data_IF_373539621320
#
_entry.id   IF_373539621320
#
_cell.length_a   1.000
_cell.length_b   1.000
_cell.length_c   1.000
_cell.angle_alpha   90.00
_cell.angle_beta   90.00
_cell.angle_gamma   90.00
#
_symmetry.space_group_name_H-M   'P 1'
#
loop_
_entity.id
_entity.type
_entity.pdbx_description
1 polymer ?
#
# COMPACT_ATOMS: atom_id res chain seq x y z
N UNK A 1 -30.85 -23.21 15.27
CA UNK A 1 -30.75 -21.91 14.99
C UNK A 1 -29.56 -20.96 15.80
N UNK A 2 -28.06 -21.22 15.95
CA UNK A 2 -27.05 -20.79 16.55
C UNK A 2 -26.84 -19.03 15.98
N UNK A 3 -27.11 -18.13 16.64
CA UNK A 3 -27.07 -16.78 16.03
C UNK A 3 -25.38 -16.61 16.19
N UNK A 4 -24.97 -15.67 14.95
CA UNK A 4 -23.55 -15.39 14.98
C UNK A 4 -23.48 -14.62 15.33
N UNK A 5 -22.61 -13.66 16.31
CA UNK A 5 -22.44 -12.80 17.06
C UNK A 5 -22.27 -11.46 16.02
N UNK A 6 -23.23 -10.56 16.49
CA UNK A 6 -22.97 -9.11 15.79
C UNK A 6 -21.98 -8.06 16.07
N UNK A 7 -20.68 -8.64 16.45
CA UNK A 7 -19.10 -8.22 16.50
C UNK A 7 -18.27 -7.42 15.53
N UNK A 8 -18.70 -8.58 14.62
CA UNK A 8 -17.73 -8.59 13.25
C UNK A 8 -17.96 -7.32 12.09
N UNK A 9 -19.00 -7.10 12.15
CA UNK A 9 -19.26 -6.25 11.10
C UNK A 9 -19.77 -4.61 11.42
N UNK A 10 -19.63 -4.34 12.71
CA UNK A 10 -19.88 -3.12 12.73
C UNK A 10 -18.35 -2.61 12.69
N UNK A 11 -17.40 -3.38 13.48
CA UNK A 11 -15.77 -2.64 13.23
C UNK A 11 -15.30 -2.84 11.87
N UNK A 12 -15.44 -3.50 11.18
CA UNK A 12 -15.18 -3.33 9.65
C UNK A 12 -15.87 -2.28 8.74
N UNK A 13 -17.09 -1.59 8.99
CA UNK A 13 -17.79 -0.83 8.64
C UNK A 13 -17.12 0.86 9.10
N UNK A 14 -16.90 0.51 10.33
CA UNK A 14 -16.30 2.04 10.59
C UNK A 14 -14.49 2.44 10.47
N UNK A 15 -13.77 0.90 9.82
CA UNK A 15 -12.54 0.63 9.17
C UNK A 15 -12.33 1.09 8.11
N UNK A 16 -14.04 0.98 7.10
CA UNK A 16 -13.60 1.24 5.55
C UNK A 16 -14.44 3.06 5.77
N UNK A 17 -14.88 3.72 6.80
CA UNK A 17 -14.87 4.61 6.71
C UNK A 17 -14.00 5.39 7.55
N UNK A 18 -12.85 4.87 7.89
CA UNK A 18 -11.47 5.81 7.71
C UNK A 18 -10.31 6.34 7.22
N UNK A 19 -10.93 5.29 6.09
CA UNK A 19 -9.99 5.25 4.93
C UNK A 19 -10.44 6.75 3.86
N UNK A 20 -12.22 6.36 3.93
CA UNK A 20 -12.86 7.43 3.21
C UNK A 20 -13.14 8.82 3.87
N UNK A 21 -13.14 8.14 5.04
CA UNK A 21 -14.07 9.35 6.06
C UNK A 21 -12.72 10.87 6.28
N UNK A 22 -10.80 10.88 5.66
CA UNK A 22 -10.33 11.44 5.83
C UNK A 22 -9.97 12.06 4.30
N UNK A 23 -10.87 11.92 3.09
CA UNK A 23 -11.18 12.78 2.24
C UNK A 23 -12.35 13.10 2.20
N UNK A 24 -12.97 14.09 2.87
CA UNK A 24 -13.78 14.97 2.02
C UNK A 24 -14.15 14.63 1.17
N UNK A 25 -15.68 13.67 0.88
CA UNK A 25 -16.28 13.67 -0.89
C UNK A 25 -15.55 13.68 -2.43
N UNK A 26 -14.07 13.41 -2.18
CA UNK A 26 -13.48 12.95 -3.41
C UNK A 26 -13.62 11.99 -3.58
N UNK A 27 -14.19 11.63 -5.16
CA UNK A 27 -14.31 10.28 -5.64
C UNK A 27 -12.66 9.67 -6.10
N UNK A 28 -12.09 10.58 -6.18
CA UNK A 28 -10.21 10.03 -6.76
C UNK A 28 -9.98 9.13 -5.78
N UNK A 29 -9.04 8.42 -6.02
CA UNK A 29 -8.12 7.29 -5.67
C UNK A 29 -7.05 7.40 -4.55
N UNK A 30 -6.91 7.20 -3.37
CA UNK A 30 -5.45 7.77 -2.77
C UNK A 30 -4.26 7.24 -3.49
N UNK A 31 -3.66 8.24 -3.28
CA UNK A 31 -2.38 7.89 -3.39
C UNK A 31 -0.41 7.59 -2.87
N UNK A 32 -0.56 6.43 -2.78
CA UNK A 32 0.67 6.14 -2.37
C UNK A 32 1.98 6.14 -3.61
N UNK A 33 3.18 6.83 -2.57
CA UNK A 33 4.41 6.70 -3.44
C UNK A 33 5.30 6.13 -2.45
N UNK A 34 5.72 5.03 -3.41
CA UNK A 34 6.59 3.43 -2.86
C UNK A 34 8.11 3.86 -3.06
N UNK A 35 8.62 3.10 -2.23
CA UNK A 35 10.31 2.91 -2.02
C UNK A 35 10.94 4.25 -2.07
N UNK A 36 10.82 5.20 -0.88
CA UNK A 36 11.59 6.34 -0.89
C UNK A 36 12.35 5.62 0.56
N UNK A 37 13.80 6.22 -0.06
CA UNK A 37 15.14 6.42 0.51
C UNK A 37 15.71 7.56 1.32
N UNK A 38 15.05 8.56 1.32
CA UNK A 38 15.16 9.70 1.82
C UNK A 38 14.30 10.87 2.29
N UNK A 39 14.54 11.55 3.38
CA UNK A 39 13.44 11.66 4.56
C UNK A 39 13.15 13.03 3.89
N UNK A 40 14.08 14.15 2.86
CA UNK A 40 13.81 15.61 2.71
C UNK A 40 13.01 14.54 1.43
N UNK A 41 12.72 13.77 0.27
CA UNK A 41 12.07 13.82 -0.36
C UNK A 41 10.70 13.34 0.13
N UNK A 42 10.56 12.43 1.02
CA UNK A 42 9.61 11.93 1.45
C UNK A 42 8.34 13.17 2.38
N UNK A 43 9.27 14.08 2.71
CA UNK A 43 8.36 15.13 3.43
C UNK A 43 8.42 16.01 2.10
N UNK A 44 8.82 16.23 1.47
CA UNK A 44 8.30 16.92 -0.05
C UNK A 44 7.02 16.55 -0.84
N UNK A 45 7.33 15.43 -0.80
CA UNK A 45 6.02 14.70 -1.63
C UNK A 45 4.80 14.31 -0.52
N UNK A 46 4.71 14.54 0.82
CA UNK A 46 3.78 14.14 1.58
C UNK A 46 3.29 15.78 1.48
N UNK A 47 3.89 16.60 1.08
CA UNK A 47 3.47 18.38 1.39
C UNK A 47 2.78 18.00 0.00
N UNK A 48 2.92 17.84 -1.14
CA UNK A 48 2.50 17.69 -2.62
C UNK A 48 0.84 17.04 -2.59
N UNK A 49 0.78 16.40 -1.51
CA UNK A 49 -0.53 15.67 -1.10
C UNK A 49 -0.85 14.22 -1.60
N UNK A 50 0.38 13.59 -1.62
CA UNK A 50 0.33 12.41 -1.15
C UNK A 50 -0.25 11.70 0.14
N UNK A 51 -1.25 10.25 -0.08
CA UNK A 51 -1.91 10.11 0.68
C UNK A 51 -0.81 8.94 1.94
N UNK A 52 0.22 8.70 1.27
CA UNK A 52 0.83 7.27 1.72
C UNK A 52 2.33 7.58 0.88
N UNK A 53 2.94 7.29 2.39
CA UNK A 53 4.45 7.09 2.10
C UNK A 53 4.80 5.71 2.20
N UNK A 54 5.64 4.79 1.21
CA UNK A 54 6.28 3.43 1.82
C UNK A 54 7.28 3.59 1.53
N UNK A 55 8.04 2.45 2.44
CA UNK A 55 8.84 2.37 2.66
C UNK A 55 9.73 1.11 2.64
N UNK A 56 10.55 0.32 1.68
CA UNK A 56 10.89 -1.07 1.75
C UNK A 56 12.04 -1.71 2.83
N UNK A 57 11.30 -2.27 2.87
CA UNK A 57 12.20 -3.40 4.17
C UNK A 57 12.78 -4.79 3.89
N UNK A 58 12.83 -4.98 2.70
CA UNK A 58 13.25 -6.19 2.39
C UNK A 58 14.50 -5.93 1.66
N UNK A 59 15.22 -6.31 2.12
CA UNK A 59 16.79 -6.78 1.67
C UNK A 59 17.58 -7.34 0.59
N UNK A 60 18.02 -6.92 0.07
CA UNK A 60 18.49 -6.84 -1.34
C UNK A 60 17.69 -6.22 -2.57
N UNK A 61 16.63 -5.61 -2.15
CA UNK A 61 16.06 -4.62 -3.14
C UNK A 61 16.77 -3.86 -3.40
N UNK A 62 16.76 -3.22 -4.41
CA UNK A 62 17.38 -1.64 -5.06
C UNK A 62 16.97 -0.20 -3.90
N UNK A 63 15.68 -0.59 -3.71
CA UNK A 63 15.26 0.23 -2.13
C UNK A 63 15.00 0.31 -1.37
N UNK A 64 15.70 -0.86 -0.76
CA UNK A 64 16.32 -1.69 0.51
C UNK A 64 16.53 -0.25 1.53
N UNK A 65 15.37 0.04 2.64
CA UNK A 65 16.46 0.69 3.77
C UNK A 65 16.12 0.23 4.98
N UNK A 66 17.34 0.06 5.63
CA UNK A 66 17.63 0.00 7.44
C UNK A 66 16.53 0.15 7.87
N UNK A 67 16.36 -0.20 9.18
CA UNK A 67 15.33 -0.17 10.31
C UNK A 67 15.52 1.28 10.99
N UNK A 68 17.10 1.79 10.83
CA UNK A 68 17.08 3.04 11.64
C UNK A 68 17.00 3.82 10.83
N UNK A 69 17.40 4.53 9.52
CA UNK A 69 16.99 5.68 8.97
C UNK A 69 15.62 5.54 8.68
N UNK A 70 14.93 4.14 8.08
CA UNK A 70 13.56 3.80 8.15
C UNK A 70 12.51 4.58 9.06
N UNK A 71 13.29 4.13 10.43
CA UNK A 71 12.54 4.98 11.83
C UNK A 71 12.40 6.35 11.70
N UNK A 72 13.85 6.83 11.42
CA UNK A 72 13.89 8.76 11.53
C UNK A 72 13.05 8.90 10.05
N UNK A 73 12.91 8.39 9.51
CA UNK A 73 11.83 8.83 8.03
C UNK A 73 10.47 9.08 8.67
N UNK A 74 10.27 8.05 9.24
CA UNK A 74 8.77 7.44 9.47
C UNK A 74 8.78 8.59 10.84
N UNK A 75 9.85 8.93 11.80
CA UNK A 75 9.54 10.09 13.06
C UNK A 75 9.16 11.38 12.48
N UNK A 76 10.13 11.82 11.35
CA UNK A 76 10.04 12.86 10.77
C UNK A 76 8.46 13.13 10.08
N UNK A 77 8.17 12.40 9.35
CA UNK A 77 6.35 12.10 8.86
C UNK A 77 5.51 11.99 9.81
N UNK A 78 5.80 11.46 10.81
CA UNK A 78 4.38 11.78 12.09
C UNK A 78 4.58 13.07 12.55
N UNK A 79 5.48 13.72 12.56
CA UNK A 79 6.12 15.04 13.01
C UNK A 79 5.27 15.88 12.41
N UNK A 80 5.76 15.99 11.27
CA UNK A 80 5.07 17.19 9.96
C UNK A 80 3.93 16.86 9.75
N UNK A 81 3.36 15.52 9.15
CA UNK A 81 2.31 14.93 8.50
C UNK A 81 1.48 14.02 9.08
N UNK A 82 1.06 14.15 10.18
CA UNK A 82 0.60 12.86 11.46
C UNK A 82 -0.55 12.12 10.20
N UNK A 83 -1.25 12.39 9.31
CA UNK A 83 -2.69 12.16 9.09
C UNK A 83 -2.00 10.96 7.75
N UNK A 84 -0.56 11.48 7.29
CA UNK A 84 -0.08 10.28 6.19
C UNK A 84 0.43 8.94 6.94
N UNK A 85 -0.17 7.91 5.59
CA UNK A 85 -0.12 6.79 6.06
C UNK A 85 1.17 6.49 5.99
N UNK A 86 1.99 5.73 6.60
CA UNK A 86 3.39 5.47 6.62
C UNK A 86 3.46 3.85 6.76
N UNK A 87 3.65 3.43 5.24
CA UNK A 87 3.38 2.04 4.95
C UNK A 87 4.96 1.26 5.06
N UNK A 88 5.13 1.11 5.94
CA UNK A 88 6.25 -0.29 5.76
C UNK A 88 6.06 -2.18 4.80
N UNK A 89 6.93 -2.07 3.74
CA UNK A 89 6.70 -3.23 2.93
C UNK A 89 7.96 -3.79 3.45
N UNK A 90 7.42 -5.34 3.72
CA UNK A 90 7.92 -6.11 4.16
C UNK A 90 7.88 -7.62 3.30
N UNK A 91 8.49 -8.54 2.99
CA UNK A 91 8.38 -9.99 2.71
C UNK A 91 8.73 -11.24 3.81
N UNK A 92 7.67 -12.01 3.97
CA UNK A 92 8.40 -13.38 4.65
C UNK A 92 9.14 -12.63 6.17
N UNK A 93 8.84 -11.37 6.58
CA UNK A 93 9.76 -11.06 8.05
C UNK A 93 9.10 -11.86 9.19
N UNK A 94 9.82 -12.47 9.91
CA UNK A 94 9.61 -13.21 11.26
C UNK A 94 8.76 -11.80 12.11
N UNK A 95 7.61 -12.50 12.99
CA UNK A 95 7.31 -12.18 13.65
C UNK A 95 7.89 -11.22 14.96
N UNK A 96 9.02 -11.46 15.31
CA UNK A 96 10.59 -10.93 16.23
C UNK A 96 10.77 -9.43 15.43
N UNK A 97 10.55 -9.29 14.34
CA UNK A 97 11.07 -8.54 13.36
C UNK A 97 9.92 -7.58 13.08
N UNK A 98 8.66 -8.04 12.90
CA UNK A 98 6.90 -7.03 12.69
C UNK A 98 7.17 -6.61 14.52
N UNK A 99 6.77 -7.66 15.14
CA UNK A 99 6.40 -6.70 16.61
C UNK A 99 7.70 -5.49 17.22
N UNK A 100 8.93 -5.57 17.01
CA UNK A 100 10.16 -4.80 17.37
C UNK A 100 9.63 -3.80 16.38
N UNK A 101 9.48 -3.66 15.32
CA UNK A 101 9.33 -2.24 14.59
C UNK A 101 8.12 -1.66 14.67
N UNK A 102 6.98 -2.19 15.97
CA UNK A 102 5.88 -1.58 15.85
C UNK A 102 6.53 -0.90 17.64
N UNK A 103 7.43 -0.75 18.02
CA UNK A 103 7.47 -0.59 19.22
C UNK A 103 7.82 0.96 19.06
N UNK A 104 8.11 1.70 20.24
CA UNK A 104 8.86 3.20 19.95
C UNK A 104 8.61 3.96 18.93
N UNK A 105 9.71 4.97 18.89
CA UNK A 105 9.30 5.67 17.79
C UNK A 105 9.72 5.74 16.48
N UNK A 106 9.09 6.32 15.47
CA UNK A 106 8.89 6.07 13.66
C UNK A 106 7.82 4.47 13.25
N UNK A 107 6.80 4.55 14.04
CA UNK A 107 6.68 3.09 13.90
C UNK A 107 5.57 3.17 12.78
N UNK A 108 5.38 2.20 11.88
CA UNK A 108 4.42 2.38 10.69
C UNK A 108 3.26 2.95 11.08
N UNK A 109 2.15 2.83 10.15
CA UNK A 109 0.62 2.93 10.67
C UNK A 109 -0.21 1.63 9.52
N UNK A 110 1.18 1.23 8.45
CA UNK A 110 0.82 0.31 7.53
C UNK A 110 1.52 -1.08 7.65
N UNK A 111 1.43 -2.23 7.21
CA UNK A 111 2.51 -2.81 7.17
C UNK A 111 1.84 -3.73 5.94
N UNK A 112 2.41 -3.49 5.02
CA UNK A 112 2.11 -4.18 3.99
C UNK A 112 2.86 -5.45 3.48
N UNK A 113 2.20 -6.61 3.41
CA UNK A 113 3.16 -7.95 3.79
C UNK A 113 3.07 -8.35 2.14
N UNK A 114 4.30 -8.44 1.27
CA UNK A 114 4.56 -8.37 -0.47
C UNK A 114 5.38 -9.97 -0.62
N UNK A 115 5.39 -10.67 0.60
CA UNK A 115 6.13 -11.85 0.34
C UNK A 115 4.97 -13.47 0.33
N UNK A 116 5.28 -14.35 0.77
CA UNK A 116 4.60 -15.48 0.30
C UNK A 116 3.27 -15.90 1.77
N UNK A 117 3.24 -14.58 2.55
CA UNK A 117 2.71 -14.48 3.85
C UNK A 117 1.03 -15.01 3.66
N UNK A 118 0.77 -16.22 4.48
CA UNK A 118 -0.20 -16.92 4.11
C UNK A 118 -1.77 -15.89 4.98
N UNK A 119 -3.03 -16.24 4.80
CA UNK A 119 -3.93 -15.65 5.23
C UNK A 119 -3.99 -16.07 6.54
N UNK A 120 -3.49 -16.80 7.57
CA UNK A 120 -3.58 -17.58 8.79
C UNK A 120 -2.35 -16.51 9.24
N UNK A 121 -1.42 -16.43 8.72
CA UNK A 121 -0.02 -15.33 9.13
C UNK A 121 -0.64 -13.49 9.55
N UNK A 122 -1.28 -13.48 8.28
CA UNK A 122 -1.89 -12.04 8.05
C UNK A 122 -2.64 -11.67 9.24
N UNK A 123 -3.65 -12.73 9.65
CA UNK A 123 -4.94 -12.57 10.67
C UNK A 123 -3.92 -12.76 11.94
N UNK A 124 -2.73 -13.27 12.36
CA UNK A 124 -2.12 -13.61 13.27
C UNK A 124 -1.58 -12.16 13.99
N UNK A 125 -1.07 -11.83 12.70
CA UNK A 125 -0.30 -10.35 12.71
C UNK A 125 -1.41 -9.05 13.04
N UNK A 126 -2.42 -9.19 12.25
CA UNK A 126 -3.84 -8.39 12.53
C UNK A 126 -4.42 -8.54 14.25
N UNK A 127 -4.23 -9.94 14.53
CA UNK A 127 -4.70 -10.27 15.86
C UNK A 127 -3.99 -9.34 16.97
N UNK A 128 -2.56 -9.35 17.15
CA UNK A 128 -1.49 -9.09 18.22
C UNK A 128 -1.31 -8.02 17.84
N UNK A 129 -1.54 -7.02 16.59
CA UNK A 129 -1.36 -5.41 16.52
C UNK A 129 -2.54 -5.21 15.63
N UNK A 130 -4.17 -4.68 16.71
CA UNK A 130 -5.23 -4.59 16.42
C UNK A 130 -5.17 -2.84 15.78
N UNK A 131 -3.93 -2.13 16.57
CA UNK A 131 -3.80 -0.78 15.96
C UNK A 131 -3.10 -0.28 14.43
N UNK A 132 -2.54 -1.47 13.93
CA UNK A 132 -2.17 -1.56 12.69
C UNK A 132 -3.15 -1.84 11.75
N UNK A 133 -3.12 -1.24 10.58
CA UNK A 133 -3.50 -2.30 9.17
C UNK A 133 -2.50 -2.65 8.86
N UNK A 134 -3.00 -3.88 8.60
CA UNK A 134 -2.32 -5.12 7.99
C UNK A 134 -3.03 -4.96 6.02
N UNK A 135 -2.37 -4.69 5.08
CA UNK A 135 -2.59 -4.96 4.34
C UNK A 135 -1.72 -6.09 3.35
N UNK A 136 -2.27 -6.94 2.59
CA UNK A 136 -1.49 -7.88 1.35
C UNK A 136 -1.60 -7.79 -0.05
N UNK A 137 -0.41 -7.61 -0.33
CA UNK A 137 -0.08 -7.39 -1.77
C UNK A 137 -0.10 -9.24 -2.67
N UNK A 138 -1.20 -9.02 -3.54
CA UNK A 138 -0.93 -9.93 -4.29
C UNK A 138 -0.57 -10.57 -5.74
N UNK A 139 1.07 -10.75 -6.25
CA UNK A 139 1.34 -10.45 -7.44
C UNK A 139 0.42 -11.14 -8.55
N UNK A 140 -0.06 -11.16 -9.63
CA UNK A 140 -0.93 -11.48 -10.84
C UNK A 140 -0.27 -11.66 -11.70
N UNK A 141 -0.34 -13.59 -12.15
CA UNK A 141 0.40 -13.17 -13.56
C UNK A 141 -0.63 -14.10 -14.27
N UNK A 142 -1.79 -14.21 -14.16
CA UNK A 142 -2.84 -14.63 -14.61
C UNK A 142 -4.46 -13.81 -14.26
N UNK A 143 -4.86 -13.96 -14.54
CA UNK A 143 -6.51 -13.33 -14.22
C UNK A 143 -7.18 -14.43 -13.53
N UNK A 144 -6.89 -15.69 -13.68
CA UNK A 144 -7.21 -17.22 -12.33
C UNK A 144 -6.27 -16.42 -10.92
N UNK A 145 -5.46 -15.79 -11.20
CA UNK A 145 -4.91 -15.53 -9.58
C UNK A 145 -5.63 -14.58 -8.81
N UNK A 146 -6.30 -13.97 -9.07
CA UNK A 146 -7.87 -13.25 -8.69
C UNK A 146 -8.50 -13.50 -7.73
N UNK A 147 -8.30 -15.40 -8.04
CA UNK A 147 -9.39 -15.94 -6.96
C UNK A 147 -8.55 -16.17 -5.64
N UNK A 148 -7.48 -15.94 -5.59
CA UNK A 148 -6.20 -16.26 -4.59
C UNK A 148 -7.21 -14.96 -3.59
N UNK A 149 -7.53 -13.95 -3.95
CA UNK A 149 -7.88 -13.06 -3.65
C UNK A 149 -8.91 -13.07 -1.76
N UNK A 150 -9.72 -13.82 -2.49
CA UNK A 150 -11.02 -14.88 -1.70
C UNK A 150 -10.29 -15.49 -0.12
N UNK A 151 -8.97 -15.81 -0.29
CA UNK A 151 -9.04 -16.34 0.69
C UNK A 151 -8.17 -15.10 2.05
N UNK A 152 -7.78 -14.19 1.78
CA UNK A 152 -7.48 -13.15 2.32
C UNK A 152 -8.29 -12.17 3.05
N UNK A 153 -9.65 -12.25 2.38
CA UNK A 153 -10.85 -11.21 2.61
C UNK A 153 -11.01 -10.75 4.22
N UNK A 154 -10.58 -11.94 5.13
CA UNK A 154 -11.11 -11.91 6.53
C UNK A 154 -9.41 -11.33 7.44
N UNK A 155 -8.52 -11.66 6.78
CA UNK A 155 -7.46 -11.78 7.54
C UNK A 155 -6.32 -10.68 7.49
N UNK A 156 -6.89 -9.79 6.52
CA UNK A 156 -6.39 -8.09 6.63
C UNK A 156 -7.19 -7.48 5.97
N UNK A 157 -6.52 -5.76 6.24
CA UNK A 157 -7.99 -4.93 6.05
C UNK A 157 -7.74 -4.21 4.61
N UNK A 158 -6.66 -4.62 3.94
CA UNK A 158 -6.28 -3.58 2.61
C UNK A 158 -5.94 -5.12 1.89
N UNK A 159 -5.67 -4.79 0.00
CA UNK A 159 -5.41 -5.61 -0.53
C UNK A 159 -4.48 -4.59 -1.45
N UNK A 160 -3.31 -5.17 -1.73
CA UNK A 160 -2.79 -4.57 -3.42
C UNK A 160 -2.56 -5.48 -4.09
N UNK A 161 -2.80 -5.04 -5.36
CA UNK A 161 -2.80 -5.91 -6.76
C UNK A 161 -1.87 -5.14 -7.44
N UNK A 162 -0.65 -6.36 -7.45
CA UNK A 162 0.52 -5.94 -8.36
C UNK A 162 0.93 -7.04 -9.49
N UNK A 163 1.08 -6.35 -10.64
CA UNK A 163 1.44 -7.13 -11.96
C UNK A 163 3.25 -7.93 -11.51
N UNK A 164 2.78 -9.59 -11.35
CA UNK A 164 3.90 -10.46 -11.26
C UNK A 164 5.04 -10.62 -12.28
N UNK A 165 6.20 -9.91 -11.54
CA UNK A 165 7.92 -10.19 -12.30
C UNK A 165 8.49 -11.51 -11.68
N UNK A 166 9.26 -12.00 -12.52
CA UNK A 166 10.12 -13.12 -12.39
C UNK A 166 10.93 -12.59 -11.60
N UNK A 167 11.35 -11.65 -11.91
CA UNK A 167 13.09 -11.42 -11.16
C UNK A 167 13.10 -10.12 -9.66
N UNK A 168 11.94 -9.74 -9.93
CA UNK A 168 11.47 -8.55 -8.46
C UNK A 168 10.10 -8.77 -7.87
N UNK A 169 10.21 -8.36 -6.35
CA UNK A 169 9.22 -8.06 -5.88
C UNK A 169 8.44 -6.69 -5.89
N UNK A 170 8.29 -6.42 -7.06
CA UNK A 170 7.39 -5.11 -7.54
C UNK A 170 8.70 -4.18 -7.97
N UNK A 171 7.60 -3.41 -8.57
CA UNK A 171 8.75 -2.25 -9.08
C UNK A 171 9.28 -2.27 -10.32
N UNK A 172 8.94 -3.43 -11.00
CA UNK A 172 9.42 -3.72 -12.96
C UNK A 172 8.75 -2.45 -13.72
N UNK A 173 7.74 -2.05 -12.96
CA UNK A 173 6.83 -1.20 -14.11
C UNK A 173 6.14 -1.78 -15.02
N UNK A 174 5.72 -3.17 -14.55
CA UNK A 174 4.42 -3.87 -15.42
C UNK A 174 2.98 -3.51 -15.13
N UNK A 175 2.25 -3.52 -16.34
CA UNK A 175 0.81 -3.33 -15.76
C UNK A 175 0.43 -4.67 -15.80
N UNK A 176 -0.80 -4.11 -15.07
CA UNK A 176 -1.85 -5.72 -14.77
C UNK A 176 -2.79 -5.30 -16.06
N UNK A 177 -3.25 -6.08 -17.14
CA UNK A 177 -4.29 -5.78 -17.96
C UNK A 177 -5.28 -5.35 -17.27
N UNK A 178 -6.06 -4.21 -17.82
CA UNK A 178 -6.92 -3.63 -16.98
C UNK A 178 -8.06 -4.63 -17.17
N UNK A 179 -8.46 -5.34 -18.22
CA UNK A 179 -9.69 -6.58 -18.74
C UNK A 179 -9.76 -7.31 -17.38
N UNK A 180 -8.83 -7.40 -16.70
CA UNK A 180 -9.32 -8.75 -15.60
C UNK A 180 -9.25 -7.94 -14.61
N UNK A 181 -9.06 -6.75 -14.47
CA UNK A 181 -10.12 -5.56 -12.80
C UNK A 181 -10.99 -4.93 -13.40
N UNK A 182 -11.53 -5.07 -14.68
CA UNK A 182 -12.82 -3.63 -15.00
C UNK A 182 -14.10 -4.54 -14.20
N UNK A 183 -14.47 -5.87 -13.68
CA UNK A 183 -15.25 -5.70 -13.40
C UNK A 183 -14.98 -6.42 -11.72
N UNK A 184 -13.84 -6.06 -11.28
CA UNK A 184 -13.55 -6.27 -10.12
C UNK A 184 -13.78 -6.00 -8.89
N UNK A 185 -15.19 -6.47 -7.84
CA UNK A 185 -15.30 -5.67 -6.67
C UNK A 185 -14.81 -6.28 -5.32
N UNK A 186 -14.28 -5.70 -4.82
CA UNK A 186 -13.35 -6.56 -3.70
C UNK A 186 -14.38 -5.63 -2.10
N UNK A 187 -14.80 -6.48 -1.09
CA UNK A 187 -15.31 -6.14 -0.18
C UNK A 187 -14.46 -5.25 1.04
N UNK A 188 -13.31 -5.22 0.59
CA UNK A 188 -12.11 -4.73 1.05
C UNK A 188 -11.45 -3.64 0.56
N UNK A 189 -10.93 -2.47 1.00
CA UNK A 189 -9.92 -1.54 0.43
C UNK A 189 -9.06 -1.91 -0.53
N UNK A 190 -8.89 -1.60 -1.81
CA UNK A 190 -7.83 -2.25 -2.27
C UNK A 190 -6.75 -1.15 -3.32
N UNK A 191 -6.01 -1.56 -3.59
CA UNK A 191 -4.96 -0.77 -4.53
C UNK A 191 -4.42 -1.06 -5.57
N UNK A 192 -3.93 0.04 -6.59
CA UNK A 192 -3.66 -0.57 -7.99
C UNK A 192 -2.14 -0.57 -7.69
N UNK A 193 -1.24 -1.66 -7.93
CA UNK A 193 -0.14 -0.92 -8.36
C UNK A 193 0.36 -1.73 -9.91
N UNK A 194 1.79 -1.45 -10.06
CA UNK A 194 2.41 -1.81 -11.21
C UNK A 194 2.43 -0.26 -12.75
N UNK A 195 3.53 -0.13 -12.63
CA UNK A 195 3.82 1.11 -13.82
C UNK A 195 2.44 2.60 -13.74
N UNK A 196 2.06 2.78 -12.68
CA UNK A 196 1.55 3.86 -12.23
C UNK A 196 2.13 4.87 -12.35
N UNK A 197 1.56 5.63 -13.61
CA UNK A 197 1.98 6.77 -13.84
C UNK A 197 0.94 8.14 -14.78
N UNK A 198 1.39 9.40 -14.61
CA UNK A 198 0.77 10.63 -14.87
C UNK A 198 -0.49 10.17 -16.29
N UNK A 199 0.71 9.64 -17.52
CA UNK A 199 0.11 9.55 -18.41
C UNK A 199 -0.77 8.40 -18.57
N UNK A 200 -0.84 7.56 -17.65
CA UNK A 200 -1.65 5.89 -17.62
C UNK A 200 -2.84 6.61 -17.12
N UNK A 201 -3.19 7.67 -16.14
CA UNK A 201 -4.25 7.86 -15.18
C UNK A 201 -5.80 7.88 -15.54
N UNK A 202 -5.76 9.08 -16.89
CA UNK A 202 -7.06 8.99 -17.74
C UNK A 202 -7.90 7.46 -18.20
N UNK A 203 -6.62 6.74 -18.92
CA UNK A 203 -7.04 5.34 -18.99
C UNK A 203 -7.35 4.24 -18.08
N UNK A 204 -6.92 4.55 -16.96
CA UNK A 204 -7.31 3.41 -16.03
C UNK A 204 -8.11 3.82 -15.02
N UNK A 205 -8.54 4.94 -14.94
CA UNK A 205 -9.66 5.44 -13.93
C UNK A 205 -10.80 5.52 -14.94
N UNK A 206 -11.05 5.60 -16.34
CA UNK A 206 -11.89 5.10 -17.08
C UNK A 206 -12.60 3.79 -17.16
N UNK A 207 -11.53 2.52 -16.68
CA UNK A 207 -11.58 1.39 -16.87
C UNK A 207 -12.05 0.75 -15.40
N UNK A 208 -11.27 1.13 -14.30
CA UNK A 208 -11.47 0.54 -13.55
C UNK A 208 -11.18 1.90 -12.35
N UNK A 209 -12.16 0.88 -10.70
CA UNK A 209 -12.21 2.02 -9.90
C UNK A 209 -11.38 1.66 -8.60
N UNK A 210 -9.80 1.36 -8.25
CA UNK A 210 -9.09 0.96 -7.20
C UNK A 210 -9.70 2.16 -5.88
N UNK A 211 -9.52 2.10 -4.73
CA UNK A 211 -9.09 2.86 -3.79
C UNK A 211 -8.30 3.62 -3.39
N UNK A 212 -6.90 3.02 -4.27
CA UNK A 212 -5.88 3.62 -4.49
C UNK A 212 -5.30 3.20 -5.18
N UNK A 213 -3.91 4.02 -5.91
CA UNK A 213 -2.93 3.98 -6.40
C UNK A 213 -1.29 3.52 -6.28
N UNK A 214 -0.52 2.51 -6.37
CA UNK A 214 0.45 2.56 -5.58
C UNK A 214 1.63 2.58 -6.91
N UNK A 215 2.59 3.68 -6.37
CA UNK A 215 3.04 4.43 -7.36
C UNK A 215 4.82 4.46 -7.14
N UNK A 216 5.81 4.11 -8.28
CA UNK A 216 7.13 3.61 -7.39
C UNK A 216 8.07 3.94 -8.77
N UNK A 217 8.40 3.05 -9.71
CA UNK A 217 9.32 3.15 -10.32
C UNK A 217 9.58 3.94 -11.50
N UNK A 218 7.97 4.12 -11.71
CA UNK A 218 7.72 4.72 -13.08
C UNK A 218 8.05 6.31 -12.94
N UNK A 219 8.24 6.73 -11.06
CA UNK A 219 8.85 8.26 -10.73
C UNK A 219 10.03 8.48 -10.52
N UNK A 220 11.38 7.57 -10.59
CA UNK A 220 12.17 7.80 -10.35
C UNK A 220 12.96 8.28 -11.35
N UNK A 221 14.22 8.73 -10.96
CA UNK A 221 15.51 9.08 -11.33
C UNK A 221 16.37 7.93 -11.65
N UNK A 222 16.57 7.23 -10.51
CA UNK A 222 16.98 6.33 -10.02
C UNK A 222 16.25 5.08 -8.78
N UNK A 223 16.70 4.12 -8.85
CA UNK A 223 15.90 3.02 -7.66
C UNK A 223 16.51 4.12 -6.45
N UNK A 224 14.99 4.30 -5.93
CA UNK A 224 14.93 5.30 -3.97
C UNK A 224 14.65 6.20 -4.08
N UNK A 225 15.17 7.24 -6.13
CA UNK A 225 15.14 8.42 -5.24
C UNK A 225 14.24 8.89 -6.68
N UNK A 226 13.23 9.77 -6.36
CA UNK A 226 12.31 10.45 -6.94
C UNK A 226 12.52 11.66 -7.74
N UNK A 227 11.84 11.46 -9.20
CA UNK A 227 11.21 12.83 -9.88
C UNK A 227 10.40 13.86 -9.29
N UNK A 228 10.88 14.35 -8.45
CA UNK A 228 9.60 15.39 -8.07
C UNK A 228 8.57 15.89 -8.57
N UNK A 229 8.87 16.33 -9.80
CA UNK A 229 7.75 16.65 -11.34
C UNK A 229 7.27 15.52 -11.30
N UNK A 230 7.70 14.41 -11.41
CA UNK A 230 6.98 13.01 -12.37
C UNK A 230 5.80 12.35 -10.85
N UNK A 231 5.65 13.28 -9.99
CA UNK A 231 5.50 12.67 -8.53
C UNK A 231 3.96 14.23 -8.65
N UNK A 232 4.60 14.90 -9.11
CA UNK A 232 3.30 16.42 -8.94
C UNK A 232 2.96 15.97 -10.30
N UNK A 233 2.86 15.59 -11.17
CA UNK A 233 2.31 15.22 -12.32
C UNK A 233 1.02 14.15 -11.97
N UNK A 234 1.59 12.63 -11.51
CA UNK A 234 0.68 11.96 -11.15
C UNK A 234 -0.15 12.09 -9.79
N UNK A 235 0.07 13.15 -9.40
CA UNK A 235 -0.74 13.09 -8.26
C UNK A 235 -1.90 14.34 -8.37
N UNK A 236 -1.60 15.36 -9.27
CA UNK A 236 -2.47 16.27 -10.25
C UNK A 236 -3.48 15.37 -11.01
N UNK A 237 -2.74 14.45 -12.03
CA UNK A 237 -3.37 13.82 -12.92
C UNK A 237 -4.90 13.07 -12.22
N UNK A 238 -4.40 12.94 -10.91
CA UNK A 238 -5.67 11.99 -9.82
C UNK A 238 -6.53 12.80 -9.85
N UNK A 239 -6.33 13.65 -9.56
CA UNK A 239 -7.25 15.08 -8.79
C UNK A 239 -8.04 15.44 -10.59
N UNK A 240 -7.64 15.43 -11.38
CA UNK A 240 -8.73 16.15 -12.58
C UNK A 240 -9.85 15.11 -12.71
#
# INVERSE_FOLDING_TARGET
>A
MVSLPEWGVSTMILRRSAIRILRDQSTAPAVKICGLTNTEQALAIAAMGADAIGVIGVEGTPRYLENSPRRALFSQLQQHVPALQRVWVVADASNAVLDASLQGEGTPTVIQLHGQETPAQCQALRQRHPEITVWKALRLRTQDDLHSVKGYLQSVDGLLLDAWSPDQLGGTGHRLPLDWLAETTLPLPWWLAGGISAEWIPELLDRVTPDGLDASSRLEVRPGWKDLEKVKALLSAVQA
#
